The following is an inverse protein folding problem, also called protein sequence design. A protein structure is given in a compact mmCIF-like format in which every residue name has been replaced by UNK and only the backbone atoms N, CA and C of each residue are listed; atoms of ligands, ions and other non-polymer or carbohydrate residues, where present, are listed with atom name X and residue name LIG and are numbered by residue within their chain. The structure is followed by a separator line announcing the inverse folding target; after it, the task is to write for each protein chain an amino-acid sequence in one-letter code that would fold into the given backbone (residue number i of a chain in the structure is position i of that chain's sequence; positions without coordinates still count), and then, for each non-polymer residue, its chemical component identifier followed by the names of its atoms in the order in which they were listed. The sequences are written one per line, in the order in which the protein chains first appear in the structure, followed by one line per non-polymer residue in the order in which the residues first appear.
data_IF_991828057965
#
_entry.id   IF_991828057965
#
_cell.length_a   1.000
_cell.length_b   1.000
_cell.length_c   1.000
_cell.angle_alpha   90.00
_cell.angle_beta   90.00
_cell.angle_gamma   90.00
#
_symmetry.space_group_name_H-M   'P 1'
#
loop_
_entity.id
_entity.type
_entity.pdbx_description
1 polymer ?
#
# COMPACT_ATOMS: atom_id res chain seq x y z
N UNK A 1 -6.30 -13.62 -8.55
CA UNK A 1 -4.80 -13.03 -8.28
C UNK A 1 -4.64 -13.99 -7.60
N UNK A 2 -4.96 -14.93 -6.74
CA UNK A 2 -4.42 -15.69 -5.90
C UNK A 2 -3.23 -17.04 -6.98
N UNK A 3 -3.43 -17.11 -7.65
CA UNK A 3 -2.59 -18.13 -8.99
C UNK A 3 -1.54 -16.92 -9.43
N UNK A 4 -1.77 -16.20 -9.56
CA UNK A 4 -0.25 -14.82 -9.95
C UNK A 4 0.73 -14.98 -8.97
N UNK A 5 -0.05 -14.86 -8.02
CA UNK A 5 0.77 -14.65 -6.61
C UNK A 5 1.52 -16.07 -6.30
N UNK A 6 1.17 -17.36 -6.21
CA UNK A 6 1.20 -18.63 -6.02
C UNK A 6 2.89 -18.81 -7.19
N UNK A 7 1.85 -18.40 -8.63
CA UNK A 7 3.54 -18.62 -9.59
C UNK A 7 4.35 -17.55 -9.09
N UNK A 8 4.10 -16.47 -8.96
CA UNK A 8 5.22 -15.61 -8.49
C UNK A 8 6.10 -16.05 -7.47
N UNK A 9 5.72 -16.70 -6.64
CA UNK A 9 6.50 -17.24 -5.29
C UNK A 9 7.19 -18.44 -5.34
N UNK A 10 6.68 -18.97 -5.68
CA UNK A 10 6.77 -20.63 -6.17
C UNK A 10 7.80 -21.34 -7.68
N UNK A 11 7.63 -20.32 -8.48
CA UNK A 11 8.27 -20.56 -9.66
C UNK A 11 9.26 -19.21 -10.02
N UNK A 12 8.31 -18.23 -10.12
CA UNK A 12 9.31 -16.82 -10.66
C UNK A 12 10.76 -16.30 -9.78
N UNK A 13 10.62 -16.46 -8.83
CA UNK A 13 11.44 -15.31 -8.37
C UNK A 13 12.43 -16.62 -7.74
N UNK A 14 12.59 -17.86 -7.72
CA UNK A 14 13.63 -19.30 -7.80
C UNK A 14 14.26 -19.01 -9.07
N UNK A 15 13.80 -19.37 -10.24
CA UNK A 15 14.14 -18.88 -11.73
C UNK A 15 14.87 -17.70 -11.78
N UNK A 16 14.32 -16.44 -11.51
CA UNK A 16 15.00 -15.42 -11.37
C UNK A 16 16.05 -15.08 -10.73
N UNK A 17 15.98 -15.18 -9.13
CA UNK A 17 17.24 -15.29 -8.60
C UNK A 17 18.19 -16.17 -8.63
N UNK A 18 18.04 -17.22 -9.55
CA UNK A 18 19.00 -18.28 -9.72
C UNK A 18 19.93 -17.74 -10.41
N UNK A 19 18.90 -16.66 -11.72
CA UNK A 19 19.89 -15.92 -13.11
C UNK A 19 20.93 -14.89 -11.94
N UNK A 20 19.94 -13.92 -11.60
CA UNK A 20 20.47 -12.76 -11.39
C UNK A 20 20.89 -11.84 -9.53
N UNK A 21 20.35 -12.99 -8.77
CA UNK A 21 21.15 -12.79 -7.40
C UNK A 21 22.74 -13.06 -7.40
N UNK A 22 22.47 -11.75 -6.54
CA UNK A 22 24.35 -11.68 -5.60
C UNK A 22 24.66 -11.55 -4.74
N UNK A 23 25.03 -11.96 -3.94
CA UNK A 23 25.80 -12.41 -2.46
C UNK A 23 25.85 -10.82 -2.33
N UNK A 24 25.35 -9.80 -1.25
CA UNK A 24 25.33 -8.73 -1.28
C UNK A 24 26.80 -8.85 -0.06
N UNK A 25 27.36 -7.58 -0.25
CA UNK A 25 28.73 -7.63 0.39
C UNK A 25 28.83 -7.84 1.75
N UNK A 26 27.69 -7.00 2.38
CA UNK A 26 27.93 -7.55 3.87
C UNK A 26 26.17 -7.83 4.20
N UNK A 27 26.41 -8.57 5.46
CA UNK A 27 24.75 -8.92 5.80
C UNK A 27 24.47 -7.71 7.05
N UNK A 28 24.47 -6.58 7.12
CA UNK A 28 24.17 -5.20 7.56
C UNK A 28 22.54 -4.82 7.53
N UNK A 29 22.04 -5.00 8.21
CA UNK A 29 20.27 -4.69 8.18
C UNK A 29 20.41 -2.92 8.39
N UNK A 30 20.01 -2.38 7.43
CA UNK A 30 19.82 -0.82 7.25
C UNK A 30 18.23 -0.50 6.88
N UNK A 31 17.83 -1.31 7.54
CA UNK A 31 15.65 -1.26 7.45
C UNK A 31 15.71 -0.52 8.23
N UNK A 32 14.86 0.90 8.14
CA UNK A 32 14.22 1.20 9.09
C UNK A 32 12.87 0.70 9.99
N UNK A 33 12.64 0.21 11.00
CA UNK A 33 11.02 -0.06 11.84
C UNK A 33 10.22 0.92 11.71
N UNK A 34 9.45 0.64 11.49
CA UNK A 34 8.33 1.21 11.24
C UNK A 34 7.66 1.51 12.54
N UNK A 35 7.40 2.87 12.56
CA UNK A 35 7.28 3.92 14.21
C UNK A 35 5.88 3.33 14.14
N UNK A 36 5.13 3.61 15.46
CA UNK A 36 3.85 3.05 15.59
C UNK A 36 2.39 3.85 14.91
N UNK A 37 2.78 5.40 14.61
CA UNK A 37 1.84 5.90 14.10
C UNK A 37 1.95 5.56 12.33
N UNK A 38 3.11 5.08 11.78
CA UNK A 38 3.56 4.49 10.40
C UNK A 38 2.41 2.63 10.30
N UNK A 39 2.26 2.12 11.63
CA UNK A 39 1.93 0.73 11.27
C UNK A 39 0.44 1.24 11.58
N UNK A 40 0.12 2.07 12.03
CA UNK A 40 -1.56 2.33 12.20
C UNK A 40 -2.12 3.08 11.12
N UNK A 41 -1.42 3.88 10.07
CA UNK A 41 -1.51 4.01 9.25
C UNK A 41 -0.77 3.62 7.35
N UNK A 42 -0.94 2.05 7.83
CA UNK A 42 -0.09 1.28 6.91
C UNK A 42 -1.25 1.50 5.47
N UNK A 43 -2.10 1.10 5.52
CA UNK A 43 -3.33 1.20 4.44
C UNK A 43 -3.26 2.33 4.18
N UNK A 44 -3.61 3.94 4.68
CA UNK A 44 -3.19 4.95 4.17
C UNK A 44 -2.01 5.09 3.29
N UNK A 45 -0.76 4.64 4.00
CA UNK A 45 0.36 5.16 3.30
C UNK A 45 0.30 4.09 1.89
N UNK A 46 0.18 3.02 2.11
CA UNK A 46 0.26 1.95 0.77
C UNK A 46 -1.36 2.46 -0.31
N UNK A 47 -2.04 3.25 0.19
CA UNK A 47 -3.33 3.76 -1.12
C UNK A 47 -2.87 4.18 -1.96
N UNK A 48 -3.70 4.65 -3.10
CA UNK A 48 -4.29 5.95 -4.11
C UNK A 48 -4.77 6.47 -3.61
N UNK A 49 -3.98 8.21 -3.48
CA UNK A 49 -4.57 9.30 -2.66
C UNK A 49 -5.66 9.73 -4.22
N UNK A 50 -6.66 10.42 -3.93
CA UNK A 50 -7.22 11.03 -5.22
C UNK A 50 -8.21 12.49 -4.77
N UNK A 51 -7.53 13.78 -4.85
CA UNK A 51 -8.17 15.21 -3.96
C UNK A 51 -9.50 14.91 -4.95
N UNK A 52 -10.01 15.58 -4.23
CA UNK A 52 -11.62 16.04 -4.68
C UNK A 52 -12.34 17.01 -3.88
N UNK A 53 -13.27 18.52 -4.72
CA UNK A 53 -13.52 19.26 -3.95
C UNK A 53 -14.93 18.55 -2.94
N UNK A 54 -15.18 19.37 -1.57
CA UNK A 54 -16.37 18.98 -1.12
C UNK A 54 -17.51 19.87 -1.69
N UNK A 55 -18.74 19.70 -1.95
CA UNK A 55 -19.61 20.19 -2.06
C UNK A 55 -20.29 20.70 -1.12
N UNK A 56 -20.97 21.57 -1.41
CA UNK A 56 -21.85 22.81 -0.34
C UNK A 56 -22.59 21.66 1.03
N UNK A 57 -23.57 21.11 0.15
CA UNK A 57 -23.63 19.75 0.71
C UNK A 57 -23.20 18.68 2.24
N UNK A 58 -21.90 19.36 2.06
CA UNK A 58 -21.35 17.85 2.53
C UNK A 58 -20.69 16.90 2.03
N UNK A 59 -21.37 16.79 0.73
CA UNK A 59 -20.68 15.31 0.20
C UNK A 59 -19.58 14.96 -0.74
N UNK A 60 -18.85 14.69 -1.19
CA UNK A 60 -17.70 14.13 -1.74
C UNK A 60 -18.06 12.93 -2.64
N UNK A 61 -17.98 13.14 -4.55
CA UNK A 61 -18.39 12.07 -5.43
C UNK A 61 -16.73 12.08 -5.61
N UNK A 62 -17.26 10.28 -5.45
CA UNK A 62 -16.18 9.46 -5.83
C UNK A 62 -16.52 8.30 -7.36
N UNK A 63 -15.69 8.37 -8.44
CA UNK A 63 -16.71 7.81 -9.47
C UNK A 63 -17.76 8.21 -10.00
N UNK A 64 -19.04 6.95 -9.44
CA UNK A 64 -20.11 6.67 -9.51
C UNK A 64 -21.10 6.57 -8.32
N UNK A 65 -20.23 7.05 -7.13
CA UNK A 65 -20.63 7.29 -5.50
C UNK A 65 -20.63 8.49 -5.16
N UNK A 66 -21.52 8.69 -4.20
CA UNK A 66 -21.39 9.97 -3.24
C UNK A 66 -21.51 9.74 -1.94
N UNK A 67 -20.28 9.81 -0.99
CA UNK A 67 -20.22 10.10 0.61
C UNK A 67 -20.31 11.51 1.22
N UNK A 68 -21.42 11.30 2.22
CA UNK A 68 -21.44 11.74 3.12
C UNK A 68 -20.37 12.18 4.01
N UNK A 69 -20.23 13.58 4.21
CA UNK A 69 -19.04 13.32 5.61
C UNK A 69 -20.33 14.09 6.30
N UNK A 70 -20.05 13.24 7.95
CA UNK A 70 -20.63 13.74 9.04
C UNK A 70 -19.63 13.85 9.65
N UNK A 71 -19.57 15.57 10.48
CA UNK A 71 -18.81 16.04 11.78
C UNK A 71 -19.35 15.27 13.35
N UNK A 72 -18.33 14.77 13.00
CA UNK A 72 -18.08 13.93 14.71
C UNK A 72 -18.45 15.46 15.58
N UNK A 73 -19.11 15.71 16.30
CA UNK A 73 -19.00 16.28 18.02
C UNK A 73 -17.72 15.49 18.64
N UNK A 74 -16.81 16.44 19.22
CA UNK A 74 -15.88 16.33 20.35
C UNK A 74 -16.74 16.54 21.55
#
# INVERSE_FOLDING_TARGET
METANKFLKDVFLPDFNRKFEREPKSNSDLHLTLRDDEIKRIDQIFSEHKERVIANDFTIRFENKYYQLFRKKD
#
